data_IF_201294446078
#
_entry.id   IF_201294446078
#
_cell.length_a   1.000
_cell.length_b   1.000
_cell.length_c   1.000
_cell.angle_alpha   90.00
_cell.angle_beta   90.00
_cell.angle_gamma   90.00
#
_symmetry.space_group_name_H-M   'P 1'
#
loop_
_entity.id
_entity.type
_entity.pdbx_description
1 polymer ?
#
# COMPACT_ATOMS: atom_id res chain seq x y z
N UNK A 1 -3.65 -19.51 27.83
CA UNK A 1 -4.22 -18.10 27.83
C UNK A 1 -3.24 -17.14 26.70
N UNK A 2 -3.26 -17.55 25.39
CA UNK A 2 -2.65 -17.46 24.40
C UNK A 2 -3.37 -17.40 22.95
N UNK A 3 -4.78 -17.79 23.02
CA UNK A 3 -5.19 -18.15 21.59
C UNK A 3 -5.84 -17.35 20.97
N UNK A 4 -6.20 -16.20 21.93
CA UNK A 4 -7.22 -15.01 21.03
C UNK A 4 -6.11 -13.62 20.24
N UNK A 5 -4.76 -13.86 20.80
CA UNK A 5 -3.95 -12.53 20.21
C UNK A 5 -3.54 -12.76 18.85
N UNK A 6 -3.02 -14.33 18.49
CA UNK A 6 -3.18 -14.81 16.62
C UNK A 6 -4.39 -14.62 16.55
N UNK A 7 -5.55 -14.76 16.67
CA UNK A 7 -6.99 -14.53 15.90
C UNK A 7 -7.17 -13.11 15.33
N UNK A 8 -6.97 -11.88 16.39
CA UNK A 8 -6.85 -10.43 16.41
C UNK A 8 -5.65 -9.90 15.06
N UNK A 9 -4.61 -10.62 15.31
CA UNK A 9 -3.40 -10.54 14.45
C UNK A 9 -3.70 -10.94 12.91
N UNK A 10 -4.00 -11.80 12.76
CA UNK A 10 -4.40 -12.64 11.09
C UNK A 10 -6.11 -11.68 10.98
N UNK A 11 -6.57 -11.27 11.70
CA UNK A 11 -8.28 -10.66 10.96
C UNK A 11 -7.06 -9.31 10.50
N UNK A 12 -6.43 -8.50 11.58
CA UNK A 12 -5.92 -6.78 10.94
C UNK A 12 -5.09 -7.47 10.00
N UNK A 13 -4.27 -8.02 9.42
CA UNK A 13 -3.27 -8.54 8.17
C UNK A 13 -4.38 -8.51 7.12
N UNK A 14 -5.72 -9.77 7.41
CA UNK A 14 -6.42 -9.81 6.22
C UNK A 14 -6.75 -8.58 5.90
N UNK A 15 -7.72 -7.52 6.94
CA UNK A 15 -8.29 -6.47 6.68
C UNK A 15 -7.09 -5.52 5.54
N UNK A 16 -5.87 -5.66 5.99
CA UNK A 16 -4.82 -4.58 5.11
C UNK A 16 -5.01 -5.00 4.07
N UNK A 17 -4.59 -6.56 3.92
CA UNK A 17 -4.68 -7.17 3.04
C UNK A 17 -5.50 -6.85 1.62
N UNK A 18 -6.44 -6.59 2.24
CA UNK A 18 -7.70 -6.84 1.54
C UNK A 18 -7.72 -5.51 0.76
N UNK A 19 -7.91 -4.24 1.70
CA UNK A 19 -7.69 -2.54 1.48
C UNK A 19 -6.41 -2.42 0.62
N UNK A 20 -5.45 -3.05 0.89
CA UNK A 20 -4.42 -3.20 -0.20
C UNK A 20 -4.67 -3.43 -1.90
N UNK A 21 -5.15 -4.52 -2.04
CA UNK A 21 -5.92 -5.31 -2.90
C UNK A 21 -6.71 -3.90 -3.79
N UNK A 22 -7.47 -3.65 -3.20
CA UNK A 22 -8.60 -3.10 -3.03
C UNK A 22 -8.02 -1.11 -3.96
N UNK A 23 -7.05 -0.67 -3.09
CA UNK A 23 -6.47 0.20 -3.50
C UNK A 23 -5.52 -0.01 -4.72
N UNK A 24 -4.44 -1.17 -4.74
CA UNK A 24 -4.14 -1.76 -5.93
C UNK A 24 -5.26 -1.67 -7.21
N UNK A 25 -6.09 -2.17 -7.00
CA UNK A 25 -7.14 -2.10 -8.18
C UNK A 25 -7.70 -0.71 -8.44
N UNK A 26 -7.98 -0.05 -7.61
CA UNK A 26 -8.11 1.62 -8.12
C UNK A 26 -7.10 2.65 -8.58
N UNK A 27 -5.90 2.17 -8.32
CA UNK A 27 -4.98 2.55 -8.73
C UNK A 27 -4.80 2.42 -10.41
N UNK A 28 -5.10 0.69 -10.69
CA UNK A 28 -4.94 -0.51 -11.77
C UNK A 28 -4.74 0.80 -13.33
N UNK A 29 -5.60 1.72 -13.31
CA UNK A 29 -5.79 2.18 -14.90
C UNK A 29 -4.85 3.52 -14.99
N UNK A 30 -3.99 3.40 -13.64
CA UNK A 30 -2.96 4.58 -14.17
C UNK A 30 -1.18 3.72 -14.13
N UNK A 31 -1.29 2.42 -14.05
CA UNK A 31 0.07 1.21 -13.91
C UNK A 31 -0.47 0.96 -14.88
N UNK A 32 1.01 0.08 -15.16
CA UNK A 32 1.32 -0.79 -16.11
C UNK A 32 1.15 -1.75 -15.50
N UNK A 33 0.58 -3.11 -16.56
CA UNK A 33 0.28 -4.67 -16.02
C UNK A 33 1.42 -4.93 -15.27
N UNK A 34 2.86 -4.72 -15.83
CA UNK A 34 3.90 -5.04 -14.95
C UNK A 34 3.76 -4.61 -12.97
N UNK A 35 3.56 -3.71 -13.39
CA UNK A 35 3.26 -2.98 -12.19
C UNK A 35 2.29 -3.32 -11.12
N UNK A 36 1.23 -3.56 -12.05
CA UNK A 36 0.30 -4.07 -11.04
C UNK A 36 0.24 -6.04 -10.81
N UNK A 37 1.01 -6.19 -11.44
CA UNK A 37 1.50 -8.08 -11.15
C UNK A 37 2.60 -7.29 -9.85
N UNK A 38 3.47 -7.24 -10.06
CA UNK A 38 4.51 -7.06 -9.22
C UNK A 38 3.88 -6.23 -7.59
N UNK A 39 2.97 -5.78 -7.77
CA UNK A 39 2.14 -5.16 -6.55
C UNK A 39 1.47 -6.75 -5.68
N UNK A 40 0.62 -6.88 -7.10
CA UNK A 40 -0.07 -7.86 -6.51
C UNK A 40 0.89 -9.31 -6.09
N UNK A 41 2.41 -9.83 -6.43
CA UNK A 41 2.99 -10.52 -6.14
C UNK A 41 3.57 -10.38 -4.67
N UNK A 42 4.17 -9.43 -4.32
CA UNK A 42 4.36 -8.44 -3.08
C UNK A 42 3.60 -8.38 -2.20
N UNK A 43 2.01 -8.60 -2.22
CA UNK A 43 0.63 -8.69 -1.80
C UNK A 43 1.00 -10.39 -1.18
N UNK A 44 1.13 -11.00 -2.23
CA UNK A 44 0.78 -12.75 -2.05
C UNK A 44 2.06 -13.35 -1.65
N UNK A 45 3.10 -12.23 -1.28
CA UNK A 45 4.25 -12.87 -0.85
C UNK A 45 4.32 -12.44 0.66
N UNK A 46 3.70 -11.69 1.03
CA UNK A 46 3.29 -11.22 2.27
C UNK A 46 4.54 -9.56 2.90
N UNK A 47 5.12 -9.32 1.65
CA UNK A 47 6.41 -8.47 0.93
C UNK A 47 5.57 -6.31 1.51
N UNK A 48 4.99 -6.33 2.38
CA UNK A 48 3.65 -5.55 2.67
C UNK A 48 4.10 -3.93 2.79
N UNK A 49 5.28 -3.64 3.02
CA UNK A 49 6.19 -2.48 3.01
C UNK A 49 6.64 -2.14 1.27
N UNK A 50 6.68 -3.53 1.13
CA UNK A 50 7.36 -3.31 -0.36
C UNK A 50 5.94 -3.09 -1.17
N UNK A 51 5.64 -3.88 -1.03
CA UNK A 51 3.97 -3.39 -1.70
C UNK A 51 3.54 -1.85 -1.53
N UNK A 52 3.32 -1.45 -1.04
CA UNK A 52 2.50 -0.22 -0.25
C UNK A 52 3.76 1.15 -0.81
N UNK A 53 5.19 0.71 -0.60
CA UNK A 53 6.39 1.96 -0.72
C UNK A 53 6.13 1.68 -2.51
N UNK A 54 6.23 0.58 -3.62
CA UNK A 54 6.56 0.48 -4.85
C UNK A 54 5.49 0.50 -5.13
N UNK A 55 4.05 0.86 -4.76
CA UNK A 55 2.67 1.52 -5.47
C UNK A 55 2.93 3.19 -5.36
N UNK A 56 2.78 3.95 -4.25
CA UNK A 56 3.53 5.16 -3.92
C UNK A 56 4.51 5.64 -4.99
N UNK A 57 5.64 4.72 -5.26
CA UNK A 57 6.46 5.18 -5.85
C UNK A 57 6.46 5.25 -7.18
N UNK A 58 5.41 4.57 -7.97
CA UNK A 58 4.81 4.45 -9.33
C UNK A 58 3.90 5.20 -9.37
N UNK A 59 3.25 5.72 -8.67
CA UNK A 59 2.42 6.65 -8.67
C UNK A 59 2.86 8.39 -8.37
N UNK A 60 4.32 8.07 -8.18
CA UNK A 60 4.83 9.11 -8.30
C UNK A 60 5.82 9.37 -9.68
N UNK A 61 6.10 8.35 -10.05
CA UNK A 61 6.58 8.45 -11.18
C UNK A 61 6.18 8.68 -12.58
N UNK A 62 4.63 8.32 -12.77
CA UNK A 62 3.91 8.14 -13.79
C UNK A 62 3.29 9.81 -13.99
N UNK A 63 3.89 11.14 -12.56
CA UNK A 63 2.80 12.11 -12.61
C UNK A 63 1.51 11.97 -12.64
N UNK A 64 0.85 11.02 -12.09
CA UNK A 64 -0.30 11.10 -12.09
C UNK A 64 -1.00 11.05 -10.68
N UNK A 65 -1.59 12.66 -10.53
CA UNK A 65 -2.58 13.49 -9.73
C UNK A 65 -3.09 12.40 -8.94
N UNK A 66 -2.77 12.08 -7.68
CA UNK A 66 -3.47 11.11 -6.49
C UNK A 66 -5.14 11.84 -6.39
N UNK A 67 -5.87 11.56 -6.32
CA UNK A 67 -6.97 12.30 -5.19
C UNK A 67 -6.85 12.25 -4.00
N UNK A 68 -7.40 13.36 -3.05
CA UNK A 68 -6.94 13.46 -1.70
C UNK A 68 -7.27 11.84 -0.51
N UNK A 69 -8.59 11.40 -1.03
CA UNK A 69 -9.04 10.05 -0.42
C UNK A 69 -8.02 9.12 -0.94
N UNK A 70 -7.35 9.04 -2.04
CA UNK A 70 -6.22 8.21 -2.23
C UNK A 70 -4.71 8.15 -1.73
N UNK A 71 -4.80 8.89 -1.69
CA UNK A 71 -3.52 9.82 -1.01
C UNK A 71 -3.51 9.55 0.39
N UNK A 72 -5.10 9.82 1.23
CA UNK A 72 -5.64 9.30 2.80
C UNK A 72 -4.83 7.89 2.89
N UNK A 73 -6.07 7.02 1.98
CA UNK A 73 -5.62 5.40 2.16
C UNK A 73 -4.44 4.86 1.91
N UNK A 74 -3.77 5.59 0.78
CA UNK A 74 -2.11 5.15 0.79
C UNK A 74 -1.16 5.50 2.00
N UNK A 75 -1.37 6.42 2.56
CA UNK A 75 -1.12 7.20 3.80
C UNK A 75 -1.30 6.27 5.31
N UNK A 76 -2.72 6.01 5.18
CA UNK A 76 -3.11 4.90 6.29
C UNK A 76 -2.65 3.78 6.32
N UNK A 77 -3.00 3.02 5.10
CA UNK A 77 -2.02 1.57 5.01
C UNK A 77 -0.42 1.97 5.78
N UNK A 78 0.06 2.60 4.94
CA UNK A 78 1.56 3.23 5.40
C UNK A 78 1.57 3.17 6.78
N UNK A 79 0.99 3.93 7.79
CA UNK A 79 1.13 4.30 8.83
C UNK A 79 0.86 3.10 9.84
N UNK A 80 -0.11 1.86 9.29
CA UNK A 80 -0.44 0.47 10.17
C UNK A 80 0.96 -0.14 10.31
N UNK A 81 1.65 -0.10 9.14
CA UNK A 81 3.15 -1.02 9.15
C UNK A 81 4.00 -0.16 9.60
N UNK A 82 4.21 1.25 10.20
CA UNK A 82 5.16 1.97 11.18
C UNK A 82 5.46 2.90 10.87
N UNK A 83 6.29 3.84 11.30
CA UNK A 83 6.44 5.14 11.07
C UNK A 83 7.50 5.05 9.63
N UNK A 84 8.52 4.49 9.68
CA UNK A 84 9.20 4.41 8.83
C UNK A 84 8.74 4.26 7.30
N UNK A 85 8.10 3.14 7.21
CA UNK A 85 7.34 2.84 6.20
C UNK A 85 6.43 4.45 5.97
N UNK A 86 5.72 4.43 6.70
CA UNK A 86 4.97 5.89 6.03
C UNK A 86 5.59 7.26 6.05
N UNK A 87 6.92 7.26 6.58
CA UNK A 87 7.71 8.62 6.24
C UNK A 87 8.37 7.80 4.59
N UNK A 88 8.76 6.64 4.08
CA UNK A 88 8.84 6.68 2.80
C UNK A 88 8.02 6.71 1.92
N UNK A 89 6.76 6.19 2.09
CA UNK A 89 5.51 6.37 1.44
C UNK A 89 4.83 8.32 0.95
N UNK A 90 5.38 8.74 2.26
CA UNK A 90 5.06 10.51 1.91
C UNK A 90 6.11 11.20 1.07
N UNK A 91 7.37 10.52 1.60
CA UNK A 91 8.22 10.89 0.51
C UNK A 91 8.32 10.91 -1.17
N UNK A 92 7.78 9.49 -1.32
CA UNK A 92 7.63 9.13 -2.95
C UNK A 92 6.31 10.33 -3.29
N UNK A 93 5.25 10.33 -2.19
CA UNK A 93 4.04 11.32 -3.04
C UNK A 93 4.24 12.74 -2.83
N UNK A 94 5.40 13.18 -2.03
CA UNK A 94 5.94 14.79 -1.77
C UNK A 94 7.07 15.05 -3.09
N UNK A 95 7.69 14.69 -3.92
CA UNK A 95 8.07 14.73 -4.73
C UNK A 95 7.64 15.87 -5.72
N UNK A 96 6.27 15.75 -6.09
CA UNK A 96 5.86 16.19 -7.16
C UNK A 96 4.85 17.94 -6.60
N UNK A 97 5.40 18.28 -5.76
CA UNK A 97 4.37 19.74 -5.25
C UNK A 97 5.25 21.23 -6.12
#
# INVERSE_FOLDING_TARGET
>A
MGLYRRHEDHIAVRAWETRMAALLHLVADRLTDDQVRWGTEFLAHAEYGLAIESVADWLAEEDQPLAAAERAEVTALASELGTDVLARVERSLGHHS
#
